data_IF_575876937452
#
_entry.id   IF_575876937452
#
_cell.length_a   1.000
_cell.length_b   1.000
_cell.length_c   1.000
_cell.angle_alpha   90.00
_cell.angle_beta   90.00
_cell.angle_gamma   90.00
#
_symmetry.space_group_name_H-M   'P 1'
#
loop_
_entity.id
_entity.type
_entity.pdbx_description
1 polymer ?
#
# COMPACT_ATOMS: atom_id res chain seq x y z
N UNK A 1 -1.37 -7.72 14.28
CA UNK A 1 -0.73 -7.50 13.06
C UNK A 1 0.43 -8.59 12.65
N UNK A 2 0.53 -9.38 12.19
CA UNK A 2 1.94 -10.06 11.56
C UNK A 2 2.54 -9.29 10.47
N UNK A 3 3.25 -8.35 10.98
CA UNK A 3 4.73 -7.64 9.54
C UNK A 3 5.68 -8.08 9.64
N UNK A 4 6.34 -8.68 8.89
CA UNK A 4 7.63 -9.08 8.20
C UNK A 4 8.92 -7.66 8.86
N UNK A 5 8.45 -7.50 10.52
CA UNK A 5 9.38 -6.31 11.21
C UNK A 5 11.04 -6.16 10.78
N UNK A 6 11.59 -7.25 10.84
CA UNK A 6 12.90 -7.84 10.33
C UNK A 6 13.89 -7.66 9.13
N UNK A 7 12.85 -7.95 7.91
CA UNK A 7 13.20 -7.73 6.71
C UNK A 7 12.70 -6.42 6.45
N UNK A 8 11.83 -5.41 7.10
CA UNK A 8 11.95 -3.83 7.17
C UNK A 8 13.03 -2.99 7.54
N UNK A 9 13.91 -4.20 8.10
CA UNK A 9 14.81 -3.13 9.39
C UNK A 9 14.14 -2.12 10.48
N UNK A 10 12.88 -2.56 10.23
CA UNK A 10 11.78 -2.34 11.46
C UNK A 10 11.77 -2.70 13.21
N UNK A 11 12.97 -4.02 12.97
CA UNK A 11 12.43 -4.74 14.38
C UNK A 11 12.68 -3.89 15.26
N UNK A 12 12.96 -3.29 15.31
CA UNK A 12 13.09 -2.12 16.54
C UNK A 12 13.20 -0.46 16.12
N UNK A 13 12.04 0.30 16.15
CA UNK A 13 11.95 1.88 16.45
C UNK A 13 11.29 2.63 17.40
N UNK A 14 11.78 4.07 17.02
CA UNK A 14 11.19 4.67 18.39
C UNK A 14 9.99 5.90 17.69
N UNK A 15 9.21 5.84 18.58
CA UNK A 15 7.93 6.97 18.16
C UNK A 15 8.00 8.15 19.00
N UNK A 16 8.21 9.19 19.26
CA UNK A 16 8.87 10.58 19.26
C UNK A 16 7.22 11.19 19.55
N UNK A 17 6.72 11.80 20.15
CA UNK A 17 5.58 12.97 20.53
C UNK A 17 6.11 13.87 21.17
N UNK A 18 6.43 15.20 20.82
CA UNK A 18 6.85 16.29 21.78
C UNK A 18 8.48 15.98 22.33
N UNK A 19 8.63 15.70 23.72
CA UNK A 19 9.74 15.31 24.45
C UNK A 19 9.69 14.31 24.53
N UNK A 20 8.85 13.25 24.38
CA UNK A 20 8.56 11.84 24.78
C UNK A 20 9.19 11.08 23.86
N UNK A 21 9.49 9.72 24.33
CA UNK A 21 9.88 8.52 23.05
C UNK A 21 9.42 7.10 23.75
N UNK A 22 8.73 6.63 23.20
CA UNK A 22 8.49 4.74 22.93
C UNK A 22 9.20 3.92 22.37
N UNK A 23 9.84 3.13 23.38
CA UNK A 23 10.46 1.87 22.10
C UNK A 23 9.35 1.16 21.60
N UNK A 24 9.18 0.90 20.22
CA UNK A 24 8.94 -0.17 19.81
C UNK A 24 9.86 -1.84 19.70
N UNK A 25 9.38 -2.75 19.86
CA UNK A 25 10.03 -4.40 19.41
C UNK A 25 9.07 -4.96 19.00
N UNK A 26 9.24 -5.47 17.72
CA UNK A 26 8.71 -6.40 16.67
C UNK A 26 7.36 -5.75 16.82
N UNK A 27 6.99 -4.62 16.34
CA UNK A 27 5.49 -3.48 16.34
C UNK A 27 5.07 -3.89 17.63
N UNK A 28 5.28 -4.51 19.09
CA UNK A 28 5.01 -4.07 20.51
C UNK A 28 5.57 -2.92 21.44
N UNK A 29 5.18 -2.56 21.99
CA UNK A 29 5.57 -1.11 23.28
C UNK A 29 6.44 -1.89 24.33
N UNK A 30 7.64 -1.95 24.49
CA UNK A 30 8.48 -1.68 25.23
C UNK A 30 8.76 -0.36 26.46
N UNK A 31 7.85 -0.42 27.42
CA UNK A 31 8.05 0.51 28.44
C UNK A 31 9.76 0.21 29.05
N UNK A 32 10.56 1.80 28.77
CA UNK A 32 11.28 2.21 30.01
C UNK A 32 13.03 1.66 29.95
N UNK A 33 12.68 0.36 29.07
CA UNK A 33 14.29 0.03 28.80
C UNK A 33 14.74 0.43 27.15
N UNK A 34 16.45 0.48 27.28
CA UNK A 34 16.61 0.62 26.07
C UNK A 34 16.50 1.82 24.79
N UNK A 35 16.25 3.21 25.86
CA UNK A 35 16.05 4.46 24.86
C UNK A 35 17.41 4.82 24.91
N UNK A 36 18.68 4.60 25.80
CA UNK A 36 20.11 5.14 25.46
C UNK A 36 20.58 4.74 24.42
N UNK A 37 20.07 3.38 23.56
CA UNK A 37 20.44 3.13 22.61
C UNK A 37 19.68 3.52 21.26
N UNK A 38 18.89 4.69 21.53
CA UNK A 38 18.15 4.99 20.81
C UNK A 38 18.34 5.84 19.64
N UNK A 39 19.76 6.49 19.69
CA UNK A 39 20.09 7.33 18.97
C UNK A 39 20.17 6.80 17.26
N UNK A 40 20.70 5.63 17.10
CA UNK A 40 20.71 4.94 16.32
C UNK A 40 19.49 4.17 15.72
N UNK A 41 18.52 3.70 16.29
CA UNK A 41 17.22 3.48 16.24
C UNK A 41 16.17 4.52 14.78
N UNK A 42 15.26 4.11 13.89
CA UNK A 42 14.64 4.64 12.93
C UNK A 42 13.52 5.62 14.01
N UNK A 43 13.76 7.11 14.07
CA UNK A 43 12.67 7.90 14.49
C UNK A 43 10.92 7.72 13.95
N UNK A 44 10.35 7.78 14.24
CA UNK A 44 9.06 7.81 13.98
C UNK A 44 8.28 9.14 14.50
N UNK A 45 7.40 9.79 13.94
CA UNK A 45 6.74 11.14 14.10
C UNK A 45 5.29 11.66 13.53
N UNK A 46 4.45 11.48 14.33
CA UNK A 46 3.18 12.15 13.91
C UNK A 46 3.30 13.62 12.31
N UNK A 47 4.39 14.67 12.83
CA UNK A 47 3.77 15.69 12.57
C UNK A 47 5.27 15.94 12.05
N UNK A 48 5.93 16.60 10.85
CA UNK A 48 7.42 17.27 10.83
C UNK A 48 7.59 18.01 12.17
N UNK A 49 8.99 17.67 12.72
CA UNK A 49 9.24 18.17 13.62
C UNK A 49 11.03 19.01 13.81
N UNK A 50 11.58 19.01 14.68
CA UNK A 50 12.94 19.26 14.64
C UNK A 50 14.30 18.23 14.66
N UNK A 51 13.42 17.29 14.42
CA UNK A 51 14.33 15.45 14.15
C UNK A 51 14.60 15.05 12.84
N UNK A 52 15.71 15.62 12.59
CA UNK A 52 16.26 15.33 11.06
C UNK A 52 16.11 13.57 11.31
N UNK A 53 15.70 13.13 9.58
CA UNK A 53 15.68 11.92 9.59
C UNK A 53 14.61 11.14 10.49
N UNK A 54 13.16 11.54 10.93
CA UNK A 54 12.15 11.09 11.64
C UNK A 54 11.39 10.25 10.35
N UNK A 55 10.92 9.89 10.36
CA UNK A 55 9.86 9.10 9.46
C UNK A 55 8.42 10.28 9.39
N UNK A 56 8.11 10.61 8.50
CA UNK A 56 7.06 11.66 8.73
C UNK A 56 5.49 10.64 8.89
N UNK A 57 4.68 10.51 9.79
CA UNK A 57 3.87 9.14 9.48
C UNK A 57 2.25 10.14 8.88
N UNK A 58 2.15 11.41 9.13
CA UNK A 58 0.97 12.51 8.39
C UNK A 58 1.35 11.91 6.97
N UNK A 59 2.66 12.53 6.74
CA UNK A 59 3.05 12.80 5.13
C UNK A 59 2.52 10.86 4.57
N UNK A 60 3.28 10.27 5.10
CA UNK A 60 2.83 8.79 4.76
C UNK A 60 1.58 8.63 4.14
N UNK A 61 0.43 8.65 5.64
CA UNK A 61 -0.82 8.37 5.74
C UNK A 61 -1.22 9.07 4.28
N UNK A 62 -1.23 10.95 3.78
CA UNK A 62 -1.51 11.74 2.82
C UNK A 62 -1.15 10.73 1.34
N UNK A 63 -0.08 10.04 1.40
CA UNK A 63 0.71 9.12 0.10
C UNK A 63 0.28 8.20 0.40
N UNK A 64 -0.18 6.66 1.35
CA UNK A 64 -0.79 5.97 1.22
C UNK A 64 -2.27 5.80 0.77
N UNK A 65 -3.02 6.83 1.52
CA UNK A 65 -4.43 7.27 1.30
C UNK A 65 -4.80 8.88 0.80
N UNK A 66 -4.59 8.85 -0.24
CA UNK A 66 -4.94 10.13 -0.93
C UNK A 66 -6.22 10.69 -0.98
N UNK A 67 -7.47 9.67 -0.97
CA UNK A 67 -8.73 9.76 -0.86
C UNK A 67 -9.36 10.12 0.53
N UNK A 68 -8.72 10.16 1.49
CA UNK A 68 -8.83 10.03 2.88
C UNK A 68 -9.25 11.96 2.93
N UNK A 69 -10.54 12.46 3.82
CA UNK A 69 -10.49 13.97 3.37
C UNK A 69 -9.77 14.73 4.40
N UNK A 70 -9.51 13.88 5.82
CA UNK A 70 -8.32 14.30 6.61
C UNK A 70 -7.43 13.50 7.25
N UNK A 71 -6.33 13.37 7.11
CA UNK A 71 -4.99 13.30 8.25
C UNK A 71 -4.58 13.74 9.57
N UNK A 72 -5.28 13.79 10.25
CA UNK A 72 -5.77 14.08 11.59
C UNK A 72 -4.63 12.79 12.16
N UNK A 73 -4.64 12.91 13.23
CA UNK A 73 -4.55 11.39 14.29
C UNK A 73 -5.58 11.01 14.74
N UNK A 74 -6.39 11.51 15.14
CA UNK A 74 -7.50 11.32 15.72
C UNK A 74 -8.51 10.63 14.54
N UNK A 75 -8.55 11.08 13.24
CA UNK A 75 -9.17 10.60 12.50
C UNK A 75 -8.59 9.39 11.72
N UNK A 76 -6.88 9.36 11.00
CA UNK A 76 -6.53 8.29 10.90
C UNK A 76 -6.67 7.23 12.09
N UNK A 77 -6.72 7.83 13.62
CA UNK A 77 -6.85 6.70 14.25
C UNK A 77 -8.49 5.95 14.26
N UNK A 78 -9.19 7.06 14.43
CA UNK A 78 -10.85 6.46 13.86
C UNK A 78 -10.59 5.50 12.29
N UNK A 79 -10.30 5.85 11.49
CA UNK A 79 -10.37 5.49 10.17
C UNK A 79 -9.42 3.22 10.63
N UNK A 80 -8.52 3.56 11.45
CA UNK A 80 -8.03 2.41 11.48
C UNK A 80 -8.55 1.67 12.75
N UNK A 81 -9.66 2.10 13.81
CA UNK A 81 -10.68 1.55 14.63
C UNK A 81 -9.17 1.39 15.90
N UNK A 82 -8.35 2.33 15.79
CA UNK A 82 -7.47 2.56 17.03
C UNK A 82 -8.08 3.13 18.26
N UNK A 83 -8.19 2.11 19.30
CA UNK A 83 -8.79 3.45 20.48
C UNK A 83 -7.83 4.49 21.23
N UNK A 84 -7.79 5.60 20.69
CA UNK A 84 -7.25 6.86 20.91
C UNK A 84 -7.57 7.54 22.18
N UNK A 85 -8.77 6.78 22.72
CA UNK A 85 -9.07 7.28 24.29
C UNK A 85 -8.03 6.43 25.27
N UNK A 86 -8.42 5.31 24.86
CA UNK A 86 -7.57 4.35 26.09
C UNK A 86 -5.61 3.86 26.03
N UNK A 87 -5.20 4.57 24.73
CA UNK A 87 -4.05 4.60 24.57
C UNK A 87 -3.36 5.68 24.77
N UNK A 88 -1.77 5.73 25.33
CA UNK A 88 -0.84 6.76 24.90
C UNK A 88 -0.94 7.00 24.08
N UNK A 89 -0.90 8.73 23.58
CA UNK A 89 -0.60 8.96 22.10
C UNK A 89 0.18 8.54 20.94
N UNK A 90 1.53 8.27 22.08
CA UNK A 90 2.88 7.40 21.30
C UNK A 90 2.51 6.17 20.82
N UNK A 91 1.48 5.57 21.60
CA UNK A 91 1.10 3.86 21.05
C UNK A 91 0.60 3.81 20.55
N UNK A 92 -0.56 4.94 20.16
CA UNK A 92 -1.93 4.75 19.03
C UNK A 92 -0.66 5.34 17.20
N UNK A 93 0.79 6.03 17.84
CA UNK A 93 0.90 6.49 16.72
C UNK A 93 1.61 5.27 16.31
N UNK A 94 2.44 4.54 16.75
CA UNK A 94 3.09 3.23 16.53
C UNK A 94 2.45 2.09 16.23
N UNK A 95 1.32 1.97 16.59
CA UNK A 95 0.32 1.22 16.05
C UNK A 95 -0.22 1.59 14.85
N UNK A 96 -0.68 2.86 14.38
CA UNK A 96 -1.13 3.34 13.22
C UNK A 96 0.24 3.65 12.13
N UNK A 97 1.49 3.76 12.62
CA UNK A 97 2.35 3.29 11.82
C UNK A 97 2.41 1.88 11.33
N UNK A 98 2.57 0.96 11.97
CA UNK A 98 2.39 -0.61 11.80
C UNK A 98 1.41 -0.61 10.62
N UNK A 99 -0.36 0.35 10.64
CA UNK A 99 -1.39 -0.11 9.77
C UNK A 99 -0.61 0.47 8.45
N UNK A 100 0.25 1.28 8.28
CA UNK A 100 0.41 2.28 7.18
C UNK A 100 1.21 1.51 6.60
N UNK A 101 2.44 0.94 6.92
CA UNK A 101 2.64 0.04 6.84
C UNK A 101 1.92 -1.70 5.93
N UNK A 102 1.15 -1.97 6.46
CA UNK A 102 0.83 -2.99 5.77
C UNK A 102 -0.21 -2.43 4.27
N UNK A 103 -0.58 -1.14 4.25
CA UNK A 103 -1.11 -0.53 3.27
C UNK A 103 0.11 -0.44 2.21
N UNK A 104 0.91 0.32 2.52
CA UNK A 104 2.35 0.21 1.93
C UNK A 104 2.89 -1.01 1.01
N UNK A 105 2.24 -2.21 2.13
CA UNK A 105 2.87 -3.56 1.18
C UNK A 105 1.69 -3.88 0.22
N UNK A 106 0.41 -3.14 0.09
CA UNK A 106 -0.55 -3.96 -0.32
C UNK A 106 -0.92 -2.64 -1.62
N UNK A 107 0.49 -1.48 -1.67
CA UNK A 107 0.42 -1.25 -3.18
C UNK A 107 1.14 -1.56 -4.35
N UNK A 108 0.63 -1.12 -5.43
CA UNK A 108 1.28 -1.37 -6.79
C UNK A 108 2.69 -1.23 -6.17
N UNK A 109 3.44 -2.49 -6.64
CA UNK A 109 4.89 -2.03 -6.93
C UNK A 109 5.95 -1.27 -7.71
N UNK A 110 5.38 -0.95 -8.84
CA UNK A 110 5.37 0.46 -9.41
C UNK A 110 5.02 1.92 -8.79
N UNK A 111 3.89 1.95 -8.03
CA UNK A 111 3.90 3.09 -7.22
C UNK A 111 4.86 3.43 -6.41
N UNK A 112 5.29 1.96 -5.68
CA UNK A 112 6.12 2.16 -4.27
C UNK A 112 7.16 2.78 -4.69
N UNK A 113 7.50 1.86 -5.67
CA UNK A 113 9.08 2.65 -6.60
C UNK A 113 9.42 4.12 -6.50
N UNK A 114 8.21 4.62 -7.66
CA UNK A 114 8.00 6.16 -7.51
C UNK A 114 8.19 7.05 -6.57
N UNK A 115 7.16 6.47 -5.20
CA UNK A 115 7.18 7.13 -4.22
C UNK A 115 8.07 6.96 -3.35
N UNK A 116 9.01 5.59 -3.20
CA UNK A 116 10.57 5.25 -2.48
C UNK A 116 11.62 7.00 -2.96
N UNK A 117 11.59 7.32 -4.84
CA UNK A 117 12.14 8.52 -5.43
C UNK A 117 11.62 9.55 -4.92
N UNK A 118 10.42 10.08 -4.85
CA UNK A 118 9.36 11.51 -4.34
C UNK A 118 9.94 12.02 -3.06
N UNK A 119 9.55 10.99 -2.05
CA UNK A 119 9.26 11.29 -0.73
C UNK A 119 10.80 11.65 -0.05
N UNK A 120 10.93 12.38 1.11
CA UNK A 120 12.00 13.14 1.57
C UNK A 120 12.69 11.83 2.40
N UNK A 121 14.25 11.89 2.26
CA UNK A 121 14.89 10.63 2.53
C UNK A 121 14.80 9.59 3.29
N UNK A 122 14.05 9.46 4.68
CA UNK A 122 14.02 8.50 5.39
C UNK A 122 12.68 8.17 5.29
N UNK A 123 11.63 8.44 4.93
CA UNK A 123 10.50 8.00 4.44
C UNK A 123 10.56 7.50 3.15
N UNK A 124 11.28 8.24 2.11
CA UNK A 124 11.81 7.40 0.64
C UNK A 124 12.26 6.26 0.86
N UNK A 125 13.11 6.22 1.51
CA UNK A 125 13.94 4.50 2.29
C UNK A 125 13.25 3.69 2.46
N UNK A 126 12.31 3.92 3.63
CA UNK A 126 11.24 3.29 4.18
C UNK A 126 10.45 2.80 3.19
N UNK A 127 9.83 3.16 2.12
CA UNK A 127 9.03 3.21 0.98
C UNK A 127 9.84 1.75 0.16
N UNK A 128 11.20 2.42 -0.10
CA UNK A 128 11.89 1.34 -1.21
C UNK A 128 12.25 0.11 -0.44
N UNK A 129 12.29 -0.02 1.16
CA UNK A 129 12.51 -1.32 1.50
C UNK A 129 10.98 -2.01 1.44
N UNK A 130 10.09 -1.12 1.08
CA UNK A 130 8.41 -1.98 0.99
C UNK A 130 8.25 -2.79 -0.43
N UNK A 131 9.25 -2.85 -1.46
CA UNK A 131 9.36 -3.01 -2.47
C UNK A 131 9.57 -4.36 -2.40
N UNK A 132 10.26 -4.83 -2.04
CA UNK A 132 10.88 -6.30 -2.10
C UNK A 132 10.08 -7.00 -1.86
N UNK A 133 8.75 -6.41 -0.72
CA UNK A 133 8.23 -7.47 0.15
C UNK A 133 6.96 -7.46 -0.56
N UNK A 134 6.40 -6.63 -1.36
CA UNK A 134 5.41 -6.45 -2.51
C UNK A 134 5.05 -6.79 -3.12
N UNK A 135 6.57 -7.34 -4.27
CA UNK A 135 6.69 -8.20 -5.38
C UNK A 135 6.04 -9.49 -4.61
N UNK A 136 6.72 -9.85 -3.71
CA UNK A 136 6.45 -11.23 -3.00
C UNK A 136 5.57 -11.21 -2.42
N UNK A 137 4.29 -10.37 -2.52
CA UNK A 137 2.96 -10.66 -1.90
C UNK A 137 2.19 -11.22 -3.32
N UNK A 138 2.05 -9.89 -4.20
CA UNK A 138 2.12 -10.25 -5.86
C UNK A 138 1.97 -11.39 -6.42
N UNK A 139 3.40 -12.14 -6.14
CA UNK A 139 3.54 -13.24 -6.77
C UNK A 139 2.93 -14.78 -5.94
N UNK A 140 2.67 -14.38 -5.10
CA UNK A 140 2.00 -15.88 -4.25
C UNK A 140 0.31 -15.54 -4.64
N UNK A 141 0.02 -14.23 -4.91
CA UNK A 141 -1.60 -14.45 -5.27
C UNK A 141 -2.28 -14.59 -6.75
N UNK A 142 -1.02 -15.05 -7.72
CA UNK A 142 -1.11 -15.47 -8.75
C UNK A 142 -1.11 -16.65 -9.15
N UNK A 143 -0.73 -17.75 -8.19
CA UNK A 143 -0.83 -19.78 -8.34
C UNK A 143 -2.63 -19.93 -7.62
N UNK A 144 -3.53 -19.26 -8.45
CA UNK A 144 -4.65 -20.15 -8.89
C UNK A 144 -4.55 -20.32 -10.23
N UNK A 145 -4.46 -21.50 -10.90
CA UNK A 145 -4.59 -22.03 -12.02
C UNK A 145 -5.95 -21.10 -12.66
N UNK A 146 -6.32 -20.40 -12.80
CA UNK A 146 -7.87 -20.10 -13.49
C UNK A 146 -7.78 -21.26 -14.24
N UNK A 147 -9.03 -22.29 -13.55
CA UNK A 147 -9.69 -23.26 -14.44
C UNK A 147 -9.71 -23.08 -16.37
N UNK A 148 -9.50 -23.13 -16.95
CA UNK A 148 -9.68 -22.84 -18.17
C UNK A 148 -11.28 -22.48 -18.31
N UNK A 149 -12.23 -21.50 -18.38
CA UNK A 149 -13.34 -21.17 -18.89
C UNK A 149 -13.29 -21.79 -20.10
N UNK A 150 -13.74 -22.52 -20.54
CA UNK A 150 -13.63 -23.23 -21.95
C UNK A 150 -14.07 -21.57 -22.95
N UNK A 151 -13.38 -21.02 -23.61
CA UNK A 151 -13.65 -19.83 -24.34
C UNK A 151 -14.93 -20.12 -25.27
N UNK A 152 -15.85 -19.38 -25.01
CA UNK A 152 -16.91 -19.64 -26.09
C UNK A 152 -16.24 -19.63 -27.59
N UNK A 153 -16.67 -21.21 -27.90
CA UNK A 153 -16.00 -20.93 -29.85
C UNK A 153 -16.79 -19.87 -30.53
N UNK A 154 -16.79 -18.63 -30.39
CA UNK A 154 -17.63 -17.72 -31.32
C UNK A 154 -16.21 -16.76 -32.12
N UNK A 155 -16.44 -16.83 -33.32
CA UNK A 155 -15.24 -15.97 -33.87
C UNK A 155 -15.81 -14.83 -33.51
N UNK A 156 -14.51 -14.02 -34.21
CA UNK A 156 -14.38 -12.46 -33.55
C UNK A 156 -15.39 -11.50 -34.13
N UNK A 157 -15.72 -12.24 -35.31
CA UNK A 157 -16.32 -11.38 -36.62
C UNK A 157 -18.04 -11.77 -35.36
N UNK A 158 -18.06 -12.69 -35.20
CA UNK A 158 -19.73 -12.98 -34.81
C UNK A 158 -19.77 -12.27 -33.30
N UNK A 159 -18.78 -12.19 -32.48
CA UNK A 159 -18.79 -11.79 -31.11
C UNK A 159 -19.12 -9.72 -31.83
N UNK A 160 -18.40 -9.65 -32.70
CA UNK A 160 -18.56 -7.75 -32.98
C UNK A 160 -19.85 -7.78 -33.90
N UNK A 161 -20.10 -8.75 -34.21
CA UNK A 161 -21.46 -8.42 -35.26
C UNK A 161 -22.75 -7.72 -34.60
N UNK A 162 -23.62 -6.88 -35.55
CA UNK A 162 -24.60 -6.57 -34.88
C UNK A 162 -26.03 -7.06 -34.15
N UNK A 163 -25.80 -8.64 -34.09
CA UNK A 163 -26.43 -9.22 -33.73
C UNK A 163 -25.57 -10.29 -32.25
N UNK A 164 -24.41 -9.90 -32.16
CA UNK A 164 -23.25 -10.63 -31.70
C UNK A 164 -23.73 -10.78 -30.19
N UNK A 165 -22.95 -11.19 -28.96
CA UNK A 165 -23.22 -11.56 -27.97
C UNK A 165 -22.69 -9.83 -26.93
N UNK A 166 -21.65 -9.30 -27.55
CA UNK A 166 -21.58 -7.72 -27.12
C UNK A 166 -22.42 -6.91 -27.79
N UNK A 167 -23.18 -6.51 -28.67
CA UNK A 167 -23.91 -5.94 -29.40
C UNK A 167 -25.73 -6.29 -28.10
N UNK A 168 -26.06 -7.29 -28.02
CA UNK A 168 -26.55 -8.00 -27.09
C UNK A 168 -26.47 -7.53 -25.67
N UNK A 169 -25.49 -7.18 -25.07
CA UNK A 169 -24.91 -6.52 -23.66
C UNK A 169 -24.73 -5.24 -23.68
N UNK A 170 -25.05 -4.70 -24.56
CA UNK A 170 -24.70 -2.95 -24.47
C UNK A 170 -25.78 -1.99 -25.32
N UNK A 171 -26.48 -1.69 -24.77
CA UNK A 171 -27.53 -0.70 -25.28
C UNK A 171 -26.89 0.48 -26.22
N UNK A 172 -25.33 0.42 -26.30
CA UNK A 172 -25.03 1.88 -27.13
C UNK A 172 -23.67 1.07 -28.22
N UNK A 173 -23.76 -0.31 -28.08
CA UNK A 173 -23.30 -0.67 -29.22
C UNK A 173 -23.17 -0.47 -30.75
N UNK A 174 -22.19 -0.01 -31.15
CA UNK A 174 -22.10 0.37 -32.73
C UNK A 174 -20.66 -0.51 -33.31
N UNK A 175 -21.25 -0.78 -34.77
CA UNK A 175 -19.91 -1.27 -35.28
C UNK A 175 -18.83 -0.30 -36.04
N UNK A 176 -17.94 -0.88 -35.67
CA UNK A 176 -16.50 -0.32 -35.90
C UNK A 176 -15.87 -0.73 -36.61
N UNK A 177 -15.69 -0.46 -38.13
CA UNK A 177 -15.02 -1.87 -38.96
C UNK A 177 -13.45 -1.69 -38.51
N UNK A 178 -13.47 -0.73 -38.19
CA UNK A 178 -11.82 -0.88 -37.66
C UNK A 178 -11.25 -1.95 -36.39
N UNK A 179 -11.90 -1.83 -35.75
CA UNK A 179 -11.92 -2.66 -34.62
C UNK A 179 -11.87 -4.43 -34.63
N UNK A 180 -13.19 -4.34 -35.53
CA UNK A 180 -13.14 -5.80 -35.99
C UNK A 180 -12.21 -6.02 -36.66
N UNK A 181 -11.41 -5.17 -37.72
CA UNK A 181 -10.23 -5.90 -38.53
C UNK A 181 -8.63 -5.99 -37.38
N UNK A 182 -8.75 -5.17 -36.63
CA UNK A 182 -8.00 -5.23 -35.24
C UNK A 182 -8.13 -6.10 -34.78
N UNK A 183 -9.43 -6.74 -34.37
CA UNK A 183 -9.58 -7.89 -33.81
C UNK A 183 -9.38 -9.34 -33.92
N UNK A 184 -10.04 -9.32 -35.67
CA UNK A 184 -9.35 -10.77 -36.38
C UNK A 184 -7.58 -10.48 -36.62
N UNK A 185 -6.95 -9.22 -36.43
CA UNK A 185 -5.35 -9.72 -36.43
C UNK A 185 -5.10 -10.21 -35.18
N UNK A 186 -5.31 -9.54 -33.93
CA UNK A 186 -4.90 -10.01 -32.57
C UNK A 186 -4.97 -11.52 -32.64
N UNK A 187 -6.27 -12.12 -33.39
CA UNK A 187 -6.97 -13.39 -32.93
C UNK A 187 -6.18 -14.11 -34.26
N UNK A 188 -5.20 -14.11 -35.07
CA UNK A 188 -4.71 -14.53 -36.00
C UNK A 188 -2.77 -14.97 -35.54
N UNK A 189 -2.74 -13.38 -34.49
CA UNK A 189 -1.04 -13.72 -33.73
C UNK A 189 -1.81 -14.80 -32.60
N UNK A 190 -2.60 -15.13 -31.34
CA UNK A 190 -2.81 -15.75 -30.36
C UNK A 190 -3.76 -16.90 -31.07
#
# INVERSE_FOLDING_TARGET
MHLPWKELALSRFVVQDSSEKLLFVDGKTQPGKGLDAAKELVSVVYNEGETPRAINLRLLAKVFLPTLPDHSLSSLCAYYHIPLEQLHRKEAIGTLFAFLIEEGLRLNPEVISLLGHLLPPSTGELVRHLLPLAEAVETKTEEEPLQPTQAPIISTEEALSANGVIAQQLPGFEIRPAQQKMASLVAQIF
#
